data_IF_085915662436
#
_entry.id   IF_085915662436
#
_cell.length_a   1.000
_cell.length_b   1.000
_cell.length_c   1.000
_cell.angle_alpha   90.00
_cell.angle_beta   90.00
_cell.angle_gamma   90.00
#
_symmetry.space_group_name_H-M   'P 1'
#
loop_
_entity.id
_entity.type
_entity.pdbx_description
1 polymer ?
#
# COMPACT_ATOMS: atom_id res chain seq x y z
N UNK A 1 -15.94 -1.26 1.51
CA UNK A 1 -15.13 -1.18 1.02
C UNK A 1 -13.85 -0.25 1.17
N UNK A 2 -13.96 0.95 -0.17
CA UNK A 2 -13.07 1.83 -0.21
C UNK A 2 -12.23 2.12 1.13
N UNK A 3 -13.25 2.88 1.75
CA UNK A 3 -13.05 3.84 3.36
C UNK A 3 -12.04 2.63 3.74
N UNK A 4 -12.32 1.14 4.17
CA UNK A 4 -11.92 0.29 4.61
C UNK A 4 -10.36 -0.01 4.54
N UNK A 5 -10.26 0.23 3.03
CA UNK A 5 -9.03 0.77 2.27
C UNK A 5 -7.37 1.14 2.88
N UNK A 6 -8.66 2.38 2.94
CA UNK A 6 -7.49 3.32 3.15
C UNK A 6 -6.96 2.80 4.70
N UNK A 7 -7.27 2.77 5.42
CA UNK A 7 -6.94 1.77 6.82
C UNK A 7 -6.33 0.78 6.70
N UNK A 8 -6.35 0.11 5.79
CA UNK A 8 -5.57 -1.12 5.73
C UNK A 8 -4.58 -1.16 5.19
N UNK A 9 -4.50 -0.01 4.13
CA UNK A 9 -3.16 0.28 3.55
C UNK A 9 -2.15 1.56 4.75
N UNK A 10 -2.99 2.40 5.35
CA UNK A 10 -1.91 2.78 6.31
C UNK A 10 -1.47 1.83 7.12
N UNK A 11 -1.98 0.77 7.68
CA UNK A 11 -1.37 -0.27 8.98
C UNK A 11 -0.48 -1.17 8.31
N UNK A 12 -0.85 -1.58 6.82
CA UNK A 12 0.16 -2.47 6.17
C UNK A 12 1.52 -1.56 5.47
N UNK A 13 1.23 -0.34 5.35
CA UNK A 13 2.43 0.67 5.14
C UNK A 13 2.99 0.58 6.72
N UNK A 14 2.97 1.34 7.40
CA UNK A 14 3.22 1.55 8.47
C UNK A 14 3.61 0.29 9.63
N UNK A 15 3.18 -0.48 9.59
CA UNK A 15 3.19 -1.57 10.95
C UNK A 15 3.87 -3.09 9.99
N UNK A 16 4.24 -3.14 8.43
CA UNK A 16 4.00 -4.50 7.87
C UNK A 16 5.29 -4.65 7.31
N UNK A 17 5.06 -3.22 6.10
CA UNK A 17 6.39 -2.95 5.41
C UNK A 17 7.33 -2.53 5.61
N UNK A 18 7.50 -1.38 7.20
CA UNK A 18 8.36 -1.30 7.13
C UNK A 18 8.88 -1.62 8.89
N UNK A 19 8.78 -2.64 9.29
CA UNK A 19 8.63 -3.55 10.04
C UNK A 19 10.01 -3.92 10.09
N UNK A 20 11.07 -3.75 8.93
CA UNK A 20 12.35 -4.61 9.22
C UNK A 20 13.07 -3.89 9.80
N UNK A 21 14.07 -4.52 10.80
CA UNK A 21 14.40 -3.48 11.58
C UNK A 21 16.05 -4.01 11.38
N UNK A 22 16.34 -5.04 10.76
CA UNK A 22 17.60 -5.41 10.13
C UNK A 22 17.57 -5.85 8.60
N UNK A 23 18.59 -5.36 7.52
CA UNK A 23 18.62 -6.37 6.50
C UNK A 23 19.41 -7.31 6.92
N UNK A 24 18.77 -8.60 5.66
CA UNK A 24 19.61 -9.60 6.26
C UNK A 24 21.11 -9.39 5.24
N UNK A 25 22.01 -9.78 6.26
CA UNK A 25 23.18 -10.09 5.40
C UNK A 25 23.50 -10.64 4.36
N UNK A 26 22.88 -11.45 4.06
CA UNK A 26 22.64 -12.59 2.66
C UNK A 26 21.29 -12.27 2.31
N UNK A 27 21.24 -12.06 0.55
CA UNK A 27 19.68 -12.31 0.19
C UNK A 27 19.75 -13.35 -0.47
N UNK A 28 19.23 -14.58 0.07
CA UNK A 28 18.31 -15.55 -0.90
C UNK A 28 17.31 -15.51 -1.36
N UNK A 29 17.45 -16.76 -2.43
CA UNK A 29 16.23 -16.17 -3.27
C UNK A 29 14.31 -16.51 -2.28
N UNK A 30 14.52 -17.04 -1.39
CA UNK A 30 13.08 -16.73 -0.34
C UNK A 30 13.31 -15.20 -0.11
N UNK A 31 14.15 -14.86 0.54
CA UNK A 31 14.42 -13.42 1.16
C UNK A 31 13.92 -12.42 0.22
N UNK A 32 13.97 -12.08 -1.13
CA UNK A 32 14.30 -11.60 -2.09
C UNK A 32 12.70 -11.45 -2.88
N UNK A 33 11.97 -13.28 -3.02
CA UNK A 33 10.71 -13.08 -3.38
C UNK A 33 9.36 -13.15 -1.91
N UNK A 34 10.41 -12.63 -0.66
CA UNK A 34 9.14 -12.02 0.39
C UNK A 34 8.55 -10.69 -0.10
N UNK A 35 7.27 -10.67 0.06
CA UNK A 35 6.67 -9.04 -0.35
C UNK A 35 6.98 -7.81 0.61
N UNK A 36 7.66 -8.33 1.84
CA UNK A 36 7.79 -7.63 2.79
C UNK A 36 9.05 -6.91 2.67
N UNK A 37 9.65 -7.82 2.35
CA UNK A 37 11.54 -7.51 1.99
C UNK A 37 10.99 -6.71 0.61
N UNK A 38 10.23 -6.84 -0.49
CA UNK A 38 9.69 -6.42 -2.03
C UNK A 38 9.70 -4.92 -1.34
N UNK A 39 8.93 -4.13 -0.50
CA UNK A 39 9.14 -2.77 -0.27
C UNK A 39 10.10 -1.99 0.86
N UNK A 40 10.91 -3.03 1.15
CA UNK A 40 12.40 -2.32 1.89
C UNK A 40 13.01 -2.63 0.64
N UNK A 41 13.12 -3.23 -0.50
CA UNK A 41 13.81 -3.09 -1.96
C UNK A 41 13.62 -2.19 -2.47
N UNK A 42 11.92 -1.59 -2.53
CA UNK A 42 11.12 -0.41 -3.26
C UNK A 42 11.86 0.82 -3.06
N UNK A 43 11.78 0.44 -1.82
CA UNK A 43 12.95 2.10 -0.48
C UNK A 43 14.04 2.29 -1.33
N UNK A 44 14.76 1.22 -1.45
CA UNK A 44 16.21 1.16 -2.40
C UNK A 44 16.68 1.73 -3.17
N UNK A 45 15.83 1.15 -4.40
CA UNK A 45 15.59 1.19 -5.60
C UNK A 45 14.39 1.84 -6.41
N UNK A 46 13.65 2.74 -5.98
CA UNK A 46 12.22 3.10 -5.93
C UNK A 46 12.39 3.36 -7.57
N UNK A 47 13.10 3.53 -8.42
CA UNK A 47 13.19 3.22 -9.83
C UNK A 47 13.05 2.26 -10.56
N UNK A 48 12.44 0.98 -9.93
CA UNK A 48 12.17 -0.20 -10.08
C UNK A 48 10.65 -0.68 -10.44
N UNK A 49 10.44 -0.75 -11.62
CA UNK A 49 8.68 -0.95 -11.74
C UNK A 49 8.08 -1.93 -11.26
N UNK A 50 8.82 -3.08 -11.93
CA UNK A 50 8.38 -4.54 -10.88
C UNK A 50 7.84 -4.48 -9.56
N UNK A 51 8.44 -3.69 -8.74
CA UNK A 51 8.88 -3.75 -7.13
C UNK A 51 7.18 -2.81 -6.61
N UNK A 52 6.80 -2.02 -7.43
CA UNK A 52 6.03 -0.96 -7.00
C UNK A 52 4.45 -1.45 -6.58
N UNK A 53 4.04 -2.67 -7.54
CA UNK A 53 2.57 -3.03 -7.68
C UNK A 53 2.63 -4.25 -6.59
N UNK A 54 1.35 -4.32 -5.73
CA UNK A 54 1.46 -5.52 -5.08
C UNK A 54 1.05 -6.45 -6.00
N UNK A 55 1.69 -7.93 -5.38
CA UNK A 55 1.56 -8.82 -6.44
C UNK A 55 -0.04 -9.33 -5.69
N UNK A 56 -0.33 -10.17 -6.88
CA UNK A 56 -1.89 -10.95 -6.39
C UNK A 56 -2.38 -11.83 -5.52
N UNK A 57 -0.89 -12.34 -5.32
CA UNK A 57 -1.54 -13.39 -4.10
C UNK A 57 -1.54 -12.37 -3.18
N UNK A 58 -0.74 -11.81 -2.70
CA UNK A 58 -0.76 -11.26 -1.36
C UNK A 58 -2.50 -10.52 -0.90
N UNK A 59 -2.76 -9.84 -2.47
CA UNK A 59 -4.30 -9.35 -2.09
C UNK A 59 -5.17 -10.33 -1.81
N UNK A 60 -5.17 -11.82 -2.56
CA UNK A 60 -5.83 -12.74 -1.97
C UNK A 60 -6.09 -13.35 -1.08
N UNK A 61 -4.80 -12.86 -0.09
CA UNK A 61 -4.84 -13.52 1.77
C UNK A 61 -5.60 -12.41 2.40
N UNK A 62 -6.03 -11.28 1.26
CA UNK A 62 -6.83 -10.39 2.33
C UNK A 62 -8.67 -10.26 1.48
N UNK A 63 -8.61 -10.66 0.49
CA UNK A 63 -9.97 -10.71 -0.01
C UNK A 63 -10.44 -11.82 0.09
N UNK A 64 -10.09 -13.23 0.07
CA UNK A 64 -10.67 -14.48 0.13
C UNK A 64 -10.50 -14.78 1.47
N UNK A 65 -10.12 -14.25 2.71
CA UNK A 65 -10.88 -14.35 4.09
C UNK A 65 -11.98 -13.57 4.33
N UNK A 66 -11.77 -11.79 4.10
CA UNK A 66 -12.30 -10.69 3.74
C UNK A 66 -14.29 -11.63 3.45
N UNK A 67 -14.00 -11.65 2.54
CA UNK A 67 -14.91 -12.73 1.87
C UNK A 67 -15.97 -13.76 2.23
N UNK A 68 -15.38 -14.73 2.93
CA UNK A 68 -15.91 -16.01 3.63
C UNK A 68 -16.07 -15.58 4.93
N UNK A 69 -15.75 -14.90 5.83
CA UNK A 69 -16.68 -13.44 6.90
C UNK A 69 -17.32 -13.25 6.39
N UNK A 70 -17.64 -11.83 5.90
CA UNK A 70 -18.62 -11.21 5.12
C UNK A 70 -20.04 -12.02 4.96
N UNK A 71 -19.42 -13.01 4.02
CA UNK A 71 -20.35 -14.12 3.39
C UNK A 71 -21.34 -14.58 4.61
N UNK A 72 -20.90 -15.54 5.21
CA UNK A 72 -21.30 -15.87 6.53
C UNK A 72 -21.72 -14.57 7.71
N UNK A 73 -21.82 -13.46 7.40
CA UNK A 73 -22.29 -13.02 8.76
C UNK A 73 -23.54 -11.79 7.98
N UNK A 74 -23.13 -11.90 7.00
CA UNK A 74 -23.80 -10.52 6.07
C UNK A 74 -25.07 -10.93 4.76
N UNK A 75 -23.81 -12.16 4.12
CA UNK A 75 -24.59 -12.25 2.83
C UNK A 75 -24.17 -12.35 1.71
N UNK A 76 -24.32 -13.05 0.65
CA UNK A 76 -23.09 -12.75 -0.51
C UNK A 76 -22.85 -11.50 -1.29
N UNK A 77 -24.17 -11.25 -1.27
CA UNK A 77 -24.19 -9.18 -1.73
C UNK A 77 -23.28 -8.20 -0.88
N UNK A 78 -23.54 -8.59 0.24
CA UNK A 78 -22.50 -7.33 1.14
C UNK A 78 -20.96 -7.95 1.34
N UNK A 79 -20.83 -9.51 0.71
CA UNK A 79 -19.73 -9.92 0.87
C UNK A 79 -18.97 -9.27 -0.35
N UNK A 80 -19.60 -9.09 -1.53
CA UNK A 80 -19.50 -9.11 -2.65
C UNK A 80 -18.85 -7.49 -2.97
N UNK A 81 -20.11 -6.73 -2.68
CA UNK A 81 -19.70 -5.27 -2.95
C UNK A 81 -18.72 -4.83 -1.83
N UNK A 82 -18.65 -5.22 -0.66
CA UNK A 82 -17.48 -4.95 0.01
C UNK A 82 -15.97 -5.17 -0.26
N UNK A 83 -15.78 -6.50 -1.21
CA UNK A 83 -14.53 -6.87 -1.62
C UNK A 83 -14.40 -6.51 -2.92
N UNK A 84 -15.48 -5.68 -3.85
CA UNK A 84 -14.68 -5.08 -4.88
C UNK A 84 -14.60 -3.61 -4.59
N UNK A 85 -15.51 -2.95 -3.44
CA UNK A 85 -14.80 -1.76 -3.39
C UNK A 85 -13.51 -1.91 -2.51
N UNK A 86 -13.13 -3.34 -2.01
CA UNK A 86 -11.12 -3.49 -1.87
C UNK A 86 -10.43 -3.12 -3.11
N UNK A 87 -10.90 -4.10 -4.32
CA UNK A 87 -10.14 -4.29 -5.15
C UNK A 87 -10.19 -3.18 -6.26
N UNK A 88 -11.14 -2.04 -6.45
CA UNK A 88 -10.97 -0.84 -7.08
C UNK A 88 -10.13 -0.13 -6.16
N UNK A 89 -10.71 0.41 -5.23
CA UNK A 89 -9.15 0.51 -4.27
C UNK A 89 -7.80 0.13 -4.03
N UNK A 90 -7.63 -1.10 -4.40
CA UNK A 90 -6.34 -1.57 -4.29
C UNK A 90 -5.72 -1.22 -6.02
N UNK A 91 -6.54 -1.31 -6.88
CA UNK A 91 -6.07 -0.77 -8.21
C UNK A 91 -5.88 0.76 -8.06
N UNK A 92 -6.83 1.53 -7.48
CA UNK A 92 -6.52 3.16 -6.96
C UNK A 92 -4.86 3.13 -6.65
N UNK A 93 -4.75 2.39 -6.05
CA UNK A 93 -3.74 3.04 -4.72
C UNK A 93 -2.48 1.91 -6.04
N UNK A 94 -2.25 1.11 -6.43
CA UNK A 94 -1.38 0.55 -7.42
C UNK A 94 -1.04 1.70 -8.76
N UNK A 95 -2.30 2.36 -9.14
CA UNK A 95 -2.10 3.19 -10.65
C UNK A 95 -1.29 4.82 -9.47
N UNK A 96 -2.05 4.86 -8.51
CA UNK A 96 -0.96 6.69 -7.68
C UNK A 96 0.01 5.93 -7.27
N UNK A 97 0.60 4.81 -7.09
CA UNK A 97 1.75 4.64 -6.68
C UNK A 97 2.62 4.59 -7.59
N UNK A 98 1.99 4.09 -8.39
CA UNK A 98 2.95 3.85 -9.83
C UNK A 98 3.15 5.18 -10.39
N UNK A 99 2.33 6.26 -10.71
CA UNK A 99 2.04 7.45 -11.21
C UNK A 99 3.20 8.31 -10.50
N UNK A 100 3.45 8.25 -8.70
CA UNK A 100 3.79 9.26 -8.06
C UNK A 100 5.51 8.55 -8.36
N UNK A 101 6.28 7.40 -8.89
CA UNK A 101 7.61 7.25 -9.39
C UNK A 101 7.74 7.69 -10.58
N UNK A 102 6.97 6.99 -11.74
CA UNK A 102 7.08 7.12 -13.30
C UNK A 102 6.12 8.37 -13.52
N UNK A 103 5.40 9.03 -13.20
CA UNK A 103 4.18 9.89 -13.87
C UNK A 103 5.04 11.41 -13.59
N UNK A 104 4.65 12.48 -14.16
CA UNK A 104 4.54 13.46 -14.30
C UNK A 104 3.86 14.40 -12.71
N UNK A 105 3.85 15.39 -13.44
CA UNK A 105 3.54 16.69 -11.83
C UNK A 105 1.83 16.24 -12.07
N UNK A 106 1.20 16.02 -10.52
CA UNK A 106 -0.39 16.27 -11.06
C UNK A 106 -0.96 17.80 -11.12
N UNK A 107 -1.85 18.14 -12.22
CA UNK A 107 -2.66 19.46 -12.11
C UNK A 107 -3.57 19.89 -11.26
N UNK A 108 -4.16 18.59 -10.35
CA UNK A 108 -4.93 18.51 -9.23
C UNK A 108 -4.07 18.75 -8.11
N UNK A 109 -4.12 19.79 -6.85
CA UNK A 109 -3.68 19.39 -6.01
C UNK A 109 -3.33 18.92 -5.30
N UNK A 110 -4.33 18.20 -5.00
CA UNK A 110 -4.98 16.70 -4.08
C UNK A 110 -3.71 15.85 -4.39
N UNK A 111 -3.61 15.80 -5.73
CA UNK A 111 -2.81 14.67 -6.21
C UNK A 111 -1.31 15.00 -6.08
N UNK A 112 -1.18 16.08 -6.62
CA UNK A 112 0.41 16.61 -6.19
C UNK A 112 0.77 16.39 -4.82
N UNK A 113 -0.08 17.16 -3.91
CA UNK A 113 -0.14 16.97 -2.41
C UNK A 113 0.49 15.43 -2.10
N UNK A 114 -0.63 14.54 -2.47
CA UNK A 114 -0.24 13.20 -2.00
C UNK A 114 1.24 12.89 -2.50
N UNK A 115 1.87 13.05 -3.81
CA UNK A 115 2.59 12.71 -4.85
C UNK A 115 4.49 13.45 -3.88
N UNK A 116 3.87 14.53 -3.51
CA UNK A 116 4.83 15.09 -2.60
C UNK A 116 5.28 14.35 -1.60
N UNK A 117 4.30 14.23 -0.05
CA UNK A 117 4.28 13.61 0.62
C UNK A 117 4.82 11.96 0.40
N UNK A 118 4.92 11.28 -0.73
CA UNK A 118 4.87 10.11 -1.01
C UNK A 118 6.31 9.88 -0.97
N UNK A 119 7.00 11.08 -2.04
CA UNK A 119 8.13 11.40 -2.25
C UNK A 119 8.99 11.70 -0.76
N UNK A 120 8.41 12.52 -0.06
CA UNK A 120 9.18 13.06 1.13
C UNK A 120 9.17 11.69 2.07
N UNK A 121 8.29 10.68 2.29
CA UNK A 121 8.14 9.60 2.62
C UNK A 121 9.57 8.78 2.17
N UNK A 122 9.84 8.67 0.81
CA UNK A 122 10.87 7.46 0.38
C UNK A 122 12.59 8.55 0.35
N UNK A 123 12.60 9.57 0.23
CA UNK A 123 13.70 9.93 0.51
C UNK A 123 14.11 11.22 1.43
N UNK A 124 13.03 11.21 2.38
CA UNK A 124 13.62 12.27 3.77
C UNK A 124 13.51 11.40 4.89
N UNK A 125 12.11 11.16 5.15
CA UNK A 125 11.69 10.61 6.42
C UNK A 125 10.53 9.47 6.52
N UNK A 126 11.20 8.45 6.52
CA UNK A 126 10.60 6.92 6.73
C UNK A 126 9.65 6.51 7.35
N UNK A 127 9.56 7.44 8.83
CA UNK A 127 8.48 7.43 9.92
C UNK A 127 7.39 8.08 9.52
N UNK A 128 7.43 8.73 8.58
CA UNK A 128 6.02 9.80 8.18
C UNK A 128 5.92 9.82 6.50
N UNK A 129 4.11 9.66 6.29
CA UNK A 129 3.65 10.00 5.44
C UNK A 129 3.26 8.77 4.16
N UNK A 130 2.81 7.85 5.70
CA UNK A 130 2.44 6.44 5.43
C UNK A 130 1.48 6.19 4.23
N UNK A 131 0.45 7.26 3.79
CA UNK A 131 -0.97 7.40 3.11
C UNK A 131 -0.81 7.66 1.99
N UNK A 132 -0.34 6.45 1.07
CA UNK A 132 -0.30 6.80 -1.07
C UNK A 132 -1.70 7.22 -1.35
N UNK A 133 -2.92 6.93 -1.06
CA UNK A 133 -4.19 7.06 -1.81
C UNK A 133 -4.79 8.05 -0.58
N UNK A 134 -4.36 8.40 0.43
CA UNK A 134 -4.94 9.20 1.42
C UNK A 134 -3.77 9.58 2.64
N UNK A 135 -3.91 10.98 3.13
CA UNK A 135 -3.23 11.38 4.19
C UNK A 135 -4.11 11.15 5.66
N UNK A 136 -4.97 10.85 5.28
CA UNK A 136 -6.29 11.13 6.90
C UNK A 136 -5.92 10.46 7.95
N UNK A 137 -5.08 9.05 7.63
CA UNK A 137 -4.71 8.72 8.69
C UNK A 137 -3.12 8.69 9.12
N UNK A 138 -2.65 9.87 8.42
CA UNK A 138 -1.09 10.40 8.91
C UNK A 138 -1.76 11.46 9.88
N UNK A 139 -2.77 12.03 9.59
CA UNK A 139 -3.44 13.04 10.72
C UNK A 139 -3.55 12.46 11.98
N UNK A 140 -4.72 11.70 11.68
CA UNK A 140 -5.00 10.68 13.09
C UNK A 140 -3.82 9.89 13.78
N UNK A 141 -2.89 9.47 13.03
CA UNK A 141 -2.14 9.10 13.96
C UNK A 141 -0.73 9.42 14.13
N UNK A 142 -0.72 11.15 13.82
CA UNK A 142 0.41 12.22 13.66
C UNK A 142 1.19 11.86 13.23
N UNK A 143 1.48 11.28 11.63
CA UNK A 143 2.56 10.81 11.13
C UNK A 143 2.72 11.56 9.72
N UNK A 144 2.59 13.09 9.81
CA UNK A 144 2.85 14.29 8.36
C UNK A 144 4.11 14.59 8.97
#
# INVERSE_FOLDING_TARGET
GCIAWTMMEYKEHRFTLHNFESIPEKFDEKTIGDFFFSHHLHHMFANQEYRIVIPLWHICKVIIPTFVVLYFLFGTVVALDFNAGLGLAQLFYDSMHFWFHFGGDFKIKFFQDLKEKHMRHHYRDKTKDFGVTSSFWDYVFDTI
#
